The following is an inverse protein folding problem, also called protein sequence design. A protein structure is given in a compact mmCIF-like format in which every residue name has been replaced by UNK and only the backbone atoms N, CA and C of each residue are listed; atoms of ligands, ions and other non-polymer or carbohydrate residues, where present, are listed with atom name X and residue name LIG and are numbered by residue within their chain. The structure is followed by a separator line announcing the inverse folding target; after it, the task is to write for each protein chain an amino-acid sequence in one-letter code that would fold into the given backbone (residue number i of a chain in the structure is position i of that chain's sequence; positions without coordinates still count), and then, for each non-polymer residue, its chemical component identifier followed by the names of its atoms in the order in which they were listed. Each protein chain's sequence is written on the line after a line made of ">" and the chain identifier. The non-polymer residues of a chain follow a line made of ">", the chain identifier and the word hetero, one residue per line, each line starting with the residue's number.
data_IF_998899781809
#
_entry.id   IF_998899781809
#
_cell.length_a   1.000
_cell.length_b   1.000
_cell.length_c   1.000
_cell.angle_alpha   90.00
_cell.angle_beta   90.00
_cell.angle_gamma   90.00
#
_symmetry.space_group_name_H-M   'P 1'
#
loop_
_entity.id
_entity.type
_entity.pdbx_description
1 polymer ?
#
# COMPACT_ATOMS: atom_id res chain seq x y z
N UNK A 1 35.51 8.13 14.34
CA UNK A 1 34.19 7.84 14.08
C UNK A 1 33.19 8.31 13.55
N UNK A 2 32.36 7.55 13.11
CA UNK A 2 31.20 7.44 12.13
C UNK A 2 29.84 8.10 13.69
N UNK A 3 29.35 9.63 13.18
CA UNK A 3 28.36 9.92 14.12
C UNK A 3 27.05 8.91 14.11
N UNK A 4 26.54 8.15 15.04
CA UNK A 4 26.20 7.47 14.59
C UNK A 4 24.74 8.47 14.61
N UNK A 5 24.20 8.43 13.30
CA UNK A 5 22.79 9.04 13.12
C UNK A 5 21.51 9.21 14.29
N UNK A 6 21.32 9.80 14.36
CA UNK A 6 20.30 10.74 15.29
C UNK A 6 18.80 9.62 15.45
N UNK A 7 18.52 8.78 16.31
CA UNK A 7 17.11 7.69 16.16
C UNK A 7 15.87 8.60 15.77
N UNK A 8 16.09 9.72 16.31
CA UNK A 8 14.66 10.42 15.92
C UNK A 8 14.75 11.36 14.62
N UNK A 9 15.71 11.57 13.72
CA UNK A 9 16.16 12.20 12.72
C UNK A 9 15.54 10.73 11.78
N UNK A 10 16.13 9.27 12.12
CA UNK A 10 15.75 8.10 11.14
C UNK A 10 14.20 7.94 11.03
N UNK A 11 13.77 7.99 12.30
CA UNK A 11 12.52 7.92 12.29
C UNK A 11 11.87 9.02 11.29
N UNK A 12 11.86 9.83 11.90
CA UNK A 12 11.15 10.78 10.98
C UNK A 12 11.56 10.65 9.25
N UNK A 13 12.64 10.12 9.16
CA UNK A 13 12.53 9.75 7.46
C UNK A 13 11.70 8.73 7.22
N UNK A 14 11.85 7.80 7.85
CA UNK A 14 11.24 6.16 7.76
C UNK A 14 9.93 6.17 7.86
N UNK A 15 9.12 7.31 8.70
CA UNK A 15 7.58 7.78 8.78
C UNK A 15 7.59 8.31 7.38
N UNK A 16 8.29 9.45 6.97
CA UNK A 16 7.56 9.59 6.00
C UNK A 16 7.90 8.76 4.66
N UNK A 17 8.72 8.01 4.30
CA UNK A 17 8.94 7.44 3.67
C UNK A 17 7.40 6.31 3.08
N UNK A 18 7.22 6.25 4.42
CA UNK A 18 6.47 5.00 4.71
C UNK A 18 4.49 5.86 4.46
N UNK A 19 4.80 7.41 4.38
CA UNK A 19 3.55 8.24 4.02
C UNK A 19 3.33 8.11 2.71
N UNK A 20 4.73 8.31 1.95
CA UNK A 20 4.58 8.39 0.54
C UNK A 20 4.29 7.39 0.03
N UNK A 21 4.62 5.93 0.45
CA UNK A 21 4.23 4.68 0.07
C UNK A 21 2.93 4.63 0.40
N UNK A 22 2.18 4.99 1.26
CA UNK A 22 0.50 4.53 1.58
C UNK A 22 0.15 5.98 0.82
N UNK A 23 0.61 7.00 0.27
CA UNK A 23 -0.20 8.09 -0.70
C UNK A 23 -0.07 7.13 -2.19
N UNK A 24 0.85 6.38 -2.22
CA UNK A 24 0.85 5.89 -3.31
C UNK A 24 -0.10 4.53 -3.74
N UNK A 25 0.04 3.86 -2.46
CA UNK A 25 -0.71 2.26 -2.11
C UNK A 25 -2.46 2.75 -2.24
N UNK A 26 -2.88 3.64 -1.58
CA UNK A 26 -3.77 4.79 -1.82
C UNK A 26 -4.87 4.88 -3.72
N UNK A 27 -3.70 5.55 -4.08
CA UNK A 27 -4.02 5.75 -5.43
C UNK A 27 -3.69 4.83 -6.66
N UNK A 28 -3.54 3.71 -6.25
CA UNK A 28 -3.48 2.05 -6.28
C UNK A 28 -4.42 1.11 -6.71
N UNK A 29 -5.31 1.44 -4.91
CA UNK A 29 -5.79 0.92 -4.38
C UNK A 29 -7.34 1.12 -5.20
N UNK A 30 -7.91 2.79 -5.00
CA UNK A 30 -8.42 3.14 -6.05
C UNK A 30 -8.33 2.76 -7.55
N UNK A 31 -7.39 2.92 -8.18
CA UNK A 31 -7.44 1.96 -9.59
C UNK A 31 -8.04 0.84 -9.22
N UNK A 32 -7.44 -0.17 -8.78
CA UNK A 32 -7.87 -0.84 -9.09
C UNK A 32 -9.35 -1.96 -8.59
N UNK A 33 -9.83 -0.62 -7.58
CA UNK A 33 -11.37 -0.45 -7.29
C UNK A 33 -12.20 -0.42 -8.27
N UNK A 34 -11.78 0.95 -9.07
CA UNK A 34 -12.45 1.53 -10.35
C UNK A 34 -12.91 0.69 -11.36
N UNK A 35 -11.59 -0.06 -11.82
CA UNK A 35 -11.43 -0.65 -12.67
C UNK A 35 -12.16 -2.21 -12.85
N UNK A 36 -12.17 -2.73 -11.52
CA UNK A 36 -13.48 -4.11 -10.99
C UNK A 36 -14.33 -3.69 -10.90
N UNK A 37 -15.02 -2.60 -10.40
CA UNK A 37 -16.48 -2.40 -10.06
C UNK A 37 -17.16 -3.14 -10.27
N UNK A 38 -17.46 -3.73 -12.00
CA UNK A 38 -18.57 -4.79 -12.65
C UNK A 38 -17.72 -6.00 -12.00
N UNK A 39 -16.59 -6.51 -11.86
CA UNK A 39 -15.94 -7.54 -12.08
C UNK A 39 -16.25 -8.25 -10.37
N UNK A 40 -18.10 -9.83 -10.45
CA UNK A 40 -18.53 -10.44 -9.42
C UNK A 40 -17.33 -10.75 -8.15
N UNK A 41 -16.38 -10.80 -8.26
CA UNK A 41 -15.46 -11.58 -7.59
C UNK A 41 -13.86 -10.73 -7.32
N UNK A 42 -14.02 -9.66 -7.40
CA UNK A 42 -12.78 -8.67 -7.52
C UNK A 42 -13.12 -7.62 -6.87
N UNK A 43 -14.30 -7.17 -7.55
CA UNK A 43 -15.13 -5.77 -7.27
C UNK A 43 -15.63 -5.49 -5.84
N UNK A 44 -16.02 -6.55 -4.82
CA UNK A 44 -16.04 -5.80 -3.25
C UNK A 44 -14.83 -6.45 -2.10
N UNK A 45 -14.20 -7.59 -2.82
CA UNK A 45 -12.87 -7.42 -1.90
C UNK A 45 -11.96 -6.06 -2.33
N UNK A 46 -11.61 -5.72 -3.04
CA UNK A 46 -10.90 -4.49 -3.72
C UNK A 46 -11.68 -3.20 -3.51
N UNK A 47 -13.08 -3.14 -2.96
CA UNK A 47 -14.02 -1.76 -2.53
C UNK A 47 -13.12 -1.84 -1.11
N UNK A 48 -13.20 -2.97 -0.04
CA UNK A 48 -12.88 -2.92 1.70
C UNK A 48 -11.42 -3.09 1.60
N UNK A 49 -10.84 -3.43 0.72
CA UNK A 49 -8.91 -3.30 0.56
C UNK A 49 -8.65 -1.65 0.59
N UNK A 50 -9.26 -1.13 -0.17
CA UNK A 50 -9.27 0.30 -0.51
C UNK A 50 -9.49 0.88 0.64
N UNK A 51 -10.91 0.65 1.31
CA UNK A 51 -11.19 1.51 2.24
C UNK A 51 -10.28 1.63 3.29
N UNK A 52 -10.09 0.45 3.59
CA UNK A 52 -8.59 -0.18 4.92
C UNK A 52 -7.30 0.76 4.31
N UNK A 53 -6.88 0.58 3.49
CA UNK A 53 -5.50 1.06 3.17
C UNK A 53 -5.67 2.86 3.28
N UNK A 54 -7.03 3.32 2.92
CA UNK A 54 -6.85 4.75 3.30
C UNK A 54 -7.11 4.78 4.42
N UNK A 55 -8.19 4.17 5.51
CA UNK A 55 -7.57 3.92 7.39
C UNK A 55 -6.33 3.96 7.50
N UNK A 56 -6.07 3.06 7.16
CA UNK A 56 -4.63 3.13 7.76
C UNK A 56 -3.57 4.02 7.46
N UNK A 57 -3.77 4.63 6.19
CA UNK A 57 -2.95 6.05 5.81
C UNK A 57 -3.22 7.01 6.71
N UNK A 58 -4.44 7.23 7.08
CA UNK A 58 -4.79 8.29 8.06
C UNK A 58 -4.33 7.75 9.50
N UNK A 59 -4.51 6.99 9.79
CA UNK A 59 -3.78 6.25 11.40
C UNK A 59 -2.22 6.68 11.42
N UNK A 60 -1.28 6.27 10.15
CA UNK A 60 -0.54 6.31 9.93
C UNK A 60 -0.01 8.47 10.40
N UNK A 61 -0.60 9.03 9.53
CA UNK A 61 -0.71 10.42 9.68
C UNK A 61 -0.80 11.00 11.43
N UNK A 62 -1.83 10.44 11.71
CA UNK A 62 -2.09 10.15 13.22
C UNK A 62 -1.55 10.26 14.39
N UNK A 63 -0.37 9.07 13.72
CA UNK A 63 0.78 8.35 14.59
C UNK A 63 2.04 9.62 14.40
N UNK A 64 2.09 10.27 13.19
CA UNK A 64 3.03 10.85 13.05
C UNK A 64 2.98 12.40 13.97
N UNK A 65 1.71 12.80 13.93
CA UNK A 65 1.35 14.04 14.67
C UNK A 65 1.58 13.78 16.14
N UNK A 66 1.36 12.61 16.58
CA UNK A 66 1.64 12.73 17.99
C UNK A 66 3.11 12.53 18.34
N UNK A 67 3.52 12.01 17.78
CA UNK A 67 5.02 12.11 17.81
C UNK A 67 5.77 12.98 17.64
N UNK A 68 5.02 14.40 17.01
CA UNK A 68 5.70 16.07 16.47
C UNK A 68 6.44 15.75 15.41
N UNK A 69 6.34 14.83 14.23
CA UNK A 69 6.75 14.03 13.20
C UNK A 69 6.42 15.26 12.20
N UNK A 70 7.08 16.37 11.66
CA UNK A 70 6.52 17.24 10.38
C UNK A 70 6.49 16.07 9.51
N UNK A 71 5.67 16.62 8.29
CA UNK A 71 5.20 15.61 6.95
C UNK A 71 5.85 16.39 5.98
N UNK A 72 6.78 15.86 5.61
CA UNK A 72 7.35 16.28 4.25
C UNK A 72 6.28 16.09 3.03
N UNK A 73 6.22 17.21 1.80
CA UNK A 73 5.27 17.55 0.80
C UNK A 73 5.63 16.13 0.08
N UNK A 74 4.91 15.28 -0.39
CA UNK A 74 4.97 14.19 -1.44
C UNK A 74 4.37 14.47 -2.73
N UNK A 75 4.29 15.55 -3.12
CA UNK A 75 4.54 16.22 -4.81
C UNK A 75 5.69 15.51 -5.56
N UNK A 76 6.79 15.83 -5.40
CA UNK A 76 7.56 14.88 -6.47
C UNK A 76 7.43 13.60 -6.44
N UNK A 77 7.15 12.46 -5.25
CA UNK A 77 7.19 11.06 -5.14
C UNK A 77 5.83 10.66 -5.54
N UNK A 78 4.97 11.50 -5.57
CA UNK A 78 3.44 10.79 -6.43
C UNK A 78 3.43 11.21 -8.03
N UNK A 79 4.77 12.45 -8.50
CA UNK A 79 4.51 12.66 -9.85
C UNK A 79 5.86 11.59 -10.89
N UNK A 80 6.85 10.99 -10.23
CA UNK A 80 7.62 9.90 -10.39
C UNK A 80 6.29 8.36 -10.67
N UNK A 81 5.64 8.58 -9.62
CA UNK A 81 4.87 6.74 -9.67
C UNK A 81 3.74 6.66 -10.99
N UNK A 82 2.84 8.10 -10.87
CA UNK A 82 2.17 8.96 -11.75
C UNK A 82 2.35 8.23 -13.11
N UNK A 83 3.85 8.80 -13.42
CA UNK A 83 4.39 8.52 -14.50
C UNK A 83 4.49 6.85 -14.90
N UNK A 84 5.36 6.15 -13.79
CA UNK A 84 5.32 4.46 -13.84
C UNK A 84 4.09 3.67 -13.99
N UNK A 85 3.44 4.27 -13.32
CA UNK A 85 1.55 4.18 -13.51
C UNK A 85 1.41 4.22 -14.81
N UNK A 86 1.43 5.39 -15.43
CA UNK A 86 1.72 5.41 -16.83
C UNK A 86 2.03 4.75 -17.81
N UNK A 87 3.23 4.32 -17.50
CA UNK A 87 3.75 3.21 -18.33
C UNK A 87 3.39 1.51 -18.29
N UNK A 88 2.44 1.75 -17.19
CA UNK A 88 1.80 -0.05 -17.32
C UNK A 88 0.16 0.33 -17.69
N UNK A 89 0.02 1.34 -18.31
CA UNK A 89 -1.34 1.52 -19.35
C UNK A 89 -0.97 0.79 -20.66
N UNK A 90 0.04 0.56 -21.46
CA UNK A 90 0.68 0.20 -22.56
C UNK A 90 1.11 -1.63 -23.14
N UNK A 91 0.74 -2.35 -21.86
CA UNK A 91 0.96 -2.93 -21.56
C UNK A 91 -0.31 -4.26 -22.44
N UNK A 92 -0.28 -4.24 -23.47
CA UNK A 92 -0.88 -5.06 -24.44
C UNK A 92 -2.43 -4.38 -25.14
N UNK A 93 -2.58 -3.49 -24.42
CA UNK A 93 -3.91 -2.77 -25.15
C UNK A 93 -4.04 -1.26 -25.09
N UNK A 94 -4.04 -0.80 -26.42
CA UNK A 94 -4.19 0.72 -26.81
C UNK A 94 -5.52 1.44 -26.39
N UNK A 95 -6.53 0.59 -25.84
CA UNK A 95 -7.82 0.88 -25.12
C UNK A 95 -8.20 -0.14 -24.06
N UNK A 96 -8.50 1.00 -22.92
CA UNK A 96 -8.90 0.20 -22.06
C UNK A 96 -8.33 -0.67 -20.86
N UNK A 97 -8.68 -1.34 -20.25
CA UNK A 97 -8.06 -1.85 -18.69
C UNK A 97 -7.70 -3.16 -19.15
N UNK A 98 -6.32 -3.21 -19.50
CA UNK A 98 -5.48 -4.51 -19.59
C UNK A 98 -5.45 -5.32 -18.54
N UNK A 99 -5.70 -6.97 -18.84
CA UNK A 99 -5.43 -8.25 -18.19
C UNK A 99 -4.00 -7.95 -17.16
N UNK A 100 -3.19 -7.56 -18.07
CA UNK A 100 -2.01 -7.87 -17.18
C UNK A 100 -1.98 -6.33 -17.05
N UNK A 101 -2.10 -5.13 -17.10
CA UNK A 101 -2.13 -4.42 -15.75
C UNK A 101 -3.09 -5.02 -14.99
N UNK A 102 -3.56 -5.65 -14.37
CA UNK A 102 -3.94 -5.91 -13.51
C UNK A 102 -3.45 -6.67 -12.53
N UNK A 103 -2.96 -8.06 -13.25
CA UNK A 103 -2.47 -8.67 -12.17
C UNK A 103 -0.99 -7.88 -11.92
N UNK A 104 -0.01 -6.86 -12.86
CA UNK A 104 1.09 -6.19 -12.25
C UNK A 104 0.39 -5.00 -11.02
N UNK A 105 -0.75 -4.33 -11.05
CA UNK A 105 -0.97 -3.71 -10.16
C UNK A 105 -1.25 -4.20 -9.10
N UNK A 106 -2.12 -5.60 -8.79
CA UNK A 106 -2.17 -6.70 -7.55
C UNK A 106 -0.25 -6.96 -6.77
N UNK A 107 0.36 -7.61 -8.03
CA UNK A 107 1.88 -7.15 -7.62
C UNK A 107 2.21 -6.31 -6.63
N UNK A 108 2.27 -4.95 -6.95
CA UNK A 108 2.64 -3.83 -6.74
C UNK A 108 1.70 -3.67 -5.15
N UNK A 109 0.17 -3.50 -5.59
CA UNK A 109 -0.14 -3.06 -4.27
C UNK A 109 0.01 -4.36 -3.16
N UNK A 110 0.44 -5.58 -3.60
CA UNK A 110 0.53 -6.69 -2.04
C UNK A 110 2.04 -6.59 -1.59
N UNK A 111 3.33 -6.17 -2.76
CA UNK A 111 4.60 -5.86 -2.01
C UNK A 111 4.44 -4.21 -1.07
N UNK A 112 3.45 -3.56 -1.55
CA UNK A 112 3.24 -1.94 -0.45
C UNK A 112 2.74 -2.40 0.78
N UNK A 113 1.64 -3.34 0.97
CA UNK A 113 1.16 -4.19 1.88
C UNK A 113 2.11 -4.93 3.04
N UNK A 114 3.10 -5.71 2.41
CA UNK A 114 4.39 -6.26 2.86
C UNK A 114 5.35 -5.06 4.10
N UNK A 115 5.84 -4.07 3.09
CA UNK A 115 6.26 -2.50 3.75
C UNK A 115 5.12 -2.25 4.87
N UNK A 116 3.78 -1.90 4.78
CA UNK A 116 3.08 -1.64 5.74
C UNK A 116 3.19 -2.05 7.16
N UNK A 117 3.02 -3.69 7.22
CA UNK A 117 2.97 -4.68 7.85
C UNK A 117 4.17 -4.58 8.36
N UNK A 118 5.50 -4.47 8.07
CA UNK A 118 6.30 -4.30 8.75
C UNK A 118 6.88 -3.15 9.61
N UNK A 119 6.17 -1.76 8.93
CA UNK A 119 5.83 -0.48 9.49
C UNK A 119 5.13 -0.36 10.94
N UNK A 120 3.77 -0.91 10.91
CA UNK A 120 3.49 -1.32 12.48
C UNK A 120 3.79 -2.80 13.18
N UNK A 121 4.42 -3.39 13.07
CA UNK A 121 5.07 -4.15 13.57
C UNK A 121 6.48 -3.56 14.41
N UNK A 122 7.27 -2.72 13.38
CA UNK A 122 8.34 -1.47 13.89
C UNK A 122 8.13 -1.04 14.91
N UNK A 123 6.24 -0.16 14.63
CA UNK A 123 5.81 0.77 15.98
C UNK A 123 5.52 0.34 17.15
N UNK A 124 5.28 -0.91 16.87
CA UNK A 124 4.83 -2.13 17.91
C UNK A 124 5.71 -2.02 18.68
N UNK A 125 7.06 -2.79 18.03
CA UNK A 125 8.06 -2.72 19.33
C UNK A 125 8.71 -1.47 19.91
N UNK A 126 8.70 -0.72 18.93
CA UNK A 126 9.12 0.91 19.43
C UNK A 126 8.25 1.48 20.61
N UNK A 127 6.99 1.68 20.42
CA UNK A 127 5.43 2.19 21.14
C UNK A 127 4.71 1.45 21.29
N UNK A 128 4.56 -0.08 21.37
CA UNK A 128 3.60 -0.40 21.54
C UNK A 128 2.75 -0.13 22.83
N UNK A 129 3.45 -0.15 24.43
CA UNK A 129 3.80 -0.01 25.21
C UNK A 129 3.52 1.54 26.02
N UNK A 130 3.71 2.81 24.66
CA UNK A 130 4.19 4.06 25.25
C UNK A 130 3.17 5.09 24.27
N UNK A 131 2.80 4.72 23.18
CA UNK A 131 1.84 5.69 22.25
C UNK A 131 0.62 4.84 22.55
N UNK A 132 0.06 5.63 23.62
CA UNK A 132 -2.19 5.22 23.73
C UNK A 132 -2.62 5.69 23.11
N UNK A 133 -4.14 4.86 22.41
CA UNK A 133 -4.92 4.70 21.25
C UNK A 133 -4.30 4.51 19.66
N UNK A 134 -3.75 3.80 19.96
CA UNK A 134 -3.33 2.97 18.73
C UNK A 134 -2.55 1.39 18.91
N UNK A 135 -3.32 0.73 18.11
CA UNK A 135 -2.97 -0.86 18.93
C UNK A 135 -2.29 -1.43 16.94
N UNK A 136 -0.83 -1.58 16.96
CA UNK A 136 -0.24 -1.31 16.14
C UNK A 136 -0.02 -2.97 15.78
N UNK A 137 -0.42 -3.80 16.43
CA UNK A 137 -0.52 -5.32 16.84
C UNK A 137 -1.78 -5.56 15.33
N UNK A 138 -3.12 -5.11 16.43
CA UNK A 138 -4.10 -5.48 15.20
C UNK A 138 -4.35 -4.41 13.49
N UNK A 139 -2.95 -3.41 13.23
CA UNK A 139 -2.74 -2.67 12.00
C UNK A 139 -1.95 -4.05 11.53
N UNK A 140 -0.78 -4.51 11.77
CA UNK A 140 -0.26 -5.26 11.48
C UNK A 140 -0.81 -6.40 10.97
N UNK A 141 -1.78 -7.00 11.48
CA UNK A 141 -2.71 -8.56 11.64
C UNK A 141 -3.68 -8.02 10.36
N UNK A 142 -3.91 -6.84 10.06
CA UNK A 142 -4.72 -6.43 9.23
C UNK A 142 -4.06 -6.06 8.12
N UNK A 143 -3.33 -5.86 7.92
CA UNK A 143 -1.74 -5.21 6.86
C UNK A 143 -1.83 -6.86 6.04
N UNK A 144 -1.78 -8.10 6.69
CA UNK A 144 -1.31 -9.17 7.02
C UNK A 144 -2.70 -10.21 6.01
N UNK A 145 -4.00 -9.96 6.79
CA UNK A 145 -5.17 -10.22 6.39
C UNK A 145 -5.52 -9.23 4.48
N UNK A 146 -5.02 -8.09 4.63
CA UNK A 146 -5.12 -7.73 3.04
C UNK A 146 -3.91 -8.62 2.37
N UNK A 147 -2.76 -8.59 2.72
CA UNK A 147 -2.20 -9.41 1.97
C UNK A 147 -2.18 -10.65 1.24
N UNK A 148 -3.08 -11.47 1.78
CA UNK A 148 -3.47 -12.48 1.43
C UNK A 148 -4.70 -12.85 0.59
N UNK A 149 -5.37 -11.73 1.00
CA UNK A 149 -6.48 -11.21 -0.35
C UNK A 149 -6.27 -11.23 -1.30
N UNK A 150 -5.03 -9.71 -1.31
CA UNK A 150 -4.45 -9.20 -2.44
C UNK A 150 -3.64 -10.68 -3.44
N UNK A 151 -3.09 -11.19 -2.90
CA UNK A 151 -2.83 -12.87 -3.21
C UNK A 151 -3.39 -14.07 -3.54
N UNK A 152 -4.73 -13.90 -3.06
CA UNK A 152 -5.77 -14.62 -3.83
C UNK A 152 -6.41 -14.29 -5.26
N UNK A 153 -6.42 -12.97 -5.11
CA UNK A 153 -7.13 -12.01 -6.17
C UNK A 153 -5.87 -12.13 -7.04
N UNK A 154 -4.97 -11.73 -7.00
CA UNK A 154 -3.52 -12.13 -7.75
C UNK A 154 -3.86 -13.09 -8.58
N UNK A 155 -3.83 -14.24 -8.14
CA UNK A 155 -3.62 -15.56 -8.16
C UNK A 155 -4.78 -15.50 -9.68
N UNK A 156 -5.84 -15.37 -9.10
CA UNK A 156 -7.44 -15.02 -10.09
C UNK A 156 -6.94 -14.24 -11.41
N UNK A 157 -6.35 -13.80 -11.59
CA UNK A 157 -6.30 -12.44 -12.31
C UNK A 157 -5.10 -12.71 -13.23
N UNK A 158 -4.11 -13.85 -12.76
CA UNK A 158 -3.37 -14.60 -13.42
C UNK A 158 -3.72 -15.47 -13.92
N UNK A 159 -4.48 -16.15 -13.48
CA UNK A 159 -5.32 -17.72 -14.31
C UNK A 159 -6.06 -17.28 -15.36
N UNK A 160 -6.48 -15.60 -15.30
CA UNK A 160 -7.75 -15.39 -15.86
C UNK A 160 -6.75 -14.56 -17.15
N UNK A 161 -5.77 -14.15 -17.27
CA UNK A 161 -4.63 -13.70 -17.97
C UNK A 161 -4.06 -14.32 -18.84
N UNK A 162 -3.50 -15.70 -18.39
CA UNK A 162 -1.75 -16.39 -18.62
C UNK A 162 -2.94 -17.76 -19.26
N UNK A 163 -4.13 -17.73 -19.00
CA UNK A 163 -4.66 -19.29 -19.44
C UNK A 163 -4.45 -20.55 -18.22
N UNK A 164 -5.53 -21.35 -18.03
CA UNK A 164 -4.87 -22.63 -17.19
C UNK A 164 -4.39 -23.24 -17.56
N UNK A 165 -3.09 -23.86 -17.39
CA UNK A 165 -2.22 -25.22 -17.67
C UNK A 165 -3.16 -26.26 -18.12
N UNK A 166 -3.00 -26.52 -19.12
CA UNK A 166 -3.81 -27.69 -20.07
C UNK A 166 -2.95 -28.84 -19.57
#
# INVERSE_FOLDING_TARGET
>A
MPQSADPDRLLAIYLNDHLAGAALGVELARRLRSSNRGDGEMGEPLARICAEIEADRETLIRVMDRLGIERRQLKPALARLGERLGRLKLNGQLRGYSPLSRVLELELLTAGIGGKMQLWNGLEQRFGETLEGFDFQALAERADSQGRQLEDLHMKAAARSFGERR
#
